data_IF_647787382646
#
_entry.id   IF_647787382646
#
_cell.length_a   1.000
_cell.length_b   1.000
_cell.length_c   1.000
_cell.angle_alpha   90.00
_cell.angle_beta   90.00
_cell.angle_gamma   90.00
#
_symmetry.space_group_name_H-M   'P 1'
#
loop_
_entity.id
_entity.type
_entity.pdbx_description
1 polymer ?
#
# COMPACT_ATOMS: atom_id res chain seq x y z
N UNK A 1 12.99 33.62 -3.01
CA UNK A 1 13.53 32.80 -3.38
C UNK A 1 12.46 31.75 -3.43
N UNK A 2 11.95 31.18 -4.09
CA UNK A 2 11.19 30.21 -4.28
C UNK A 2 11.78 28.74 -4.28
N UNK A 3 12.15 28.30 -2.92
CA UNK A 3 13.08 27.26 -2.79
C UNK A 3 12.42 25.91 -3.51
N UNK A 4 13.54 25.24 -3.68
CA UNK A 4 13.32 23.87 -4.38
C UNK A 4 12.32 23.08 -3.46
N UNK A 5 11.73 23.19 -2.46
CA UNK A 5 10.43 22.70 -2.02
C UNK A 5 9.22 23.40 -2.42
N UNK A 6 9.54 25.06 -2.86
CA UNK A 6 8.09 25.03 -3.84
C UNK A 6 7.88 24.67 -5.07
N UNK A 7 9.12 24.71 -5.92
CA UNK A 7 8.91 23.66 -7.13
C UNK A 7 8.47 22.29 -6.77
N UNK A 8 8.81 21.64 -6.28
CA UNK A 8 8.13 20.34 -5.71
C UNK A 8 6.98 20.12 -5.38
N UNK A 9 6.14 21.52 -5.14
CA UNK A 9 4.70 21.43 -4.53
C UNK A 9 3.98 21.47 -5.55
N UNK A 10 4.48 22.52 -6.48
CA UNK A 10 3.83 22.87 -8.08
C UNK A 10 3.79 21.37 -9.06
N UNK A 11 4.74 20.77 -8.91
CA UNK A 11 5.11 19.47 -9.50
C UNK A 11 4.15 18.46 -8.83
N UNK A 12 4.00 17.93 -8.06
CA UNK A 12 3.52 17.08 -6.93
C UNK A 12 2.39 17.27 -7.05
N UNK A 13 1.47 18.74 -7.49
CA UNK A 13 0.01 19.09 -7.66
C UNK A 13 -0.08 18.79 -9.09
N UNK A 14 0.77 19.19 -10.34
CA UNK A 14 0.66 19.18 -11.88
C UNK A 14 0.76 17.57 -11.77
N UNK A 15 1.12 16.62 -11.42
CA UNK A 15 1.60 15.23 -11.14
C UNK A 15 0.62 14.40 -10.54
N UNK A 16 0.06 15.08 -9.27
CA UNK A 16 -1.29 14.22 -9.22
C UNK A 16 -2.93 14.75 -9.87
N UNK A 17 -2.69 15.53 -11.13
CA UNK A 17 -3.63 15.82 -11.63
C UNK A 17 -3.19 14.84 -13.18
N UNK A 18 -2.52 14.28 -13.60
CA UNK A 18 -1.82 13.68 -14.69
C UNK A 18 -2.67 12.08 -14.27
N UNK A 19 -3.97 11.85 -15.44
CA UNK A 19 -4.22 10.83 -15.67
C UNK A 19 -4.51 9.68 -14.88
N UNK A 20 -5.92 9.13 -14.63
CA UNK A 20 -6.56 7.81 -13.84
C UNK A 20 -5.54 6.67 -13.76
N UNK A 21 -4.87 6.28 -14.91
CA UNK A 21 -4.05 5.32 -15.21
C UNK A 21 -2.51 4.73 -14.39
N UNK A 22 -1.98 6.46 -14.36
CA UNK A 22 -0.38 6.69 -14.64
C UNK A 22 -0.61 7.40 -12.91
N UNK A 23 -1.36 7.71 -12.23
CA UNK A 23 -1.09 8.34 -10.77
C UNK A 23 -0.20 7.41 -10.18
N UNK A 24 -0.32 5.96 -9.90
CA UNK A 24 0.55 5.54 -9.32
C UNK A 24 2.25 5.50 -9.34
N UNK A 25 2.54 5.82 -10.35
CA UNK A 25 3.86 5.56 -11.24
C UNK A 25 4.39 6.92 -10.74
N UNK A 26 3.37 7.92 -11.07
CA UNK A 26 3.80 9.49 -10.84
C UNK A 26 4.14 9.85 -9.46
N UNK A 27 3.17 8.92 -8.33
CA UNK A 27 3.48 9.59 -7.06
C UNK A 27 4.49 8.36 -6.71
N UNK A 28 5.38 7.12 -7.18
CA UNK A 28 6.05 6.66 -6.55
C UNK A 28 7.42 7.03 -7.16
N UNK A 29 7.76 8.29 -8.20
CA UNK A 29 8.52 8.91 -8.74
C UNK A 29 8.61 9.67 -7.85
N UNK A 30 7.68 10.22 -7.61
CA UNK A 30 7.30 11.29 -6.48
C UNK A 30 8.34 11.57 -5.72
N UNK A 31 7.93 10.10 -5.01
CA UNK A 31 8.76 10.19 -3.80
C UNK A 31 10.10 9.12 -3.68
N UNK A 32 10.06 8.71 -4.94
CA UNK A 32 11.75 8.63 -5.42
C UNK A 32 12.47 10.09 -5.61
N UNK A 33 11.56 10.65 -6.36
CA UNK A 33 12.30 12.56 -6.45
C UNK A 33 12.43 12.94 -4.80
N UNK A 34 11.70 12.80 -3.88
CA UNK A 34 11.49 13.24 -2.71
C UNK A 34 12.23 12.64 -2.01
N UNK A 35 13.00 11.54 -1.85
CA UNK A 35 13.67 10.51 -1.21
C UNK A 35 15.55 11.16 -1.91
N UNK A 36 15.35 11.04 -3.01
CA UNK A 36 16.44 11.48 -3.36
C UNK A 36 16.86 13.17 -3.29
N UNK A 37 15.86 13.70 -3.31
CA UNK A 37 15.76 15.43 -2.87
C UNK A 37 16.57 15.40 -1.56
N UNK A 38 15.71 14.22 -0.79
CA UNK A 38 16.08 14.35 0.88
C UNK A 38 17.26 14.07 1.19
N UNK A 39 17.75 12.76 0.22
CA UNK A 39 19.35 12.23 0.41
C UNK A 39 19.97 13.24 -0.26
N UNK A 40 19.99 14.51 -1.06
CA UNK A 40 20.45 15.65 -1.68
C UNK A 40 20.34 16.37 -0.24
N UNK A 41 19.20 17.29 -0.06
CA UNK A 41 19.70 17.93 1.04
C UNK A 41 20.23 17.14 2.62
N UNK A 42 20.52 16.12 2.70
CA UNK A 42 21.04 15.66 3.92
C UNK A 42 22.76 15.14 3.37
N UNK A 43 23.18 15.35 2.13
CA UNK A 43 24.29 14.84 1.82
C UNK A 43 25.24 16.42 1.56
N UNK A 44 24.29 17.37 0.83
CA UNK A 44 24.74 18.44 0.98
C UNK A 44 24.97 19.00 2.54
N UNK A 45 25.43 19.61 3.43
CA UNK A 45 25.49 20.73 4.20
C UNK A 45 25.60 21.97 2.76
N UNK A 46 24.98 22.75 3.60
CA UNK A 46 25.16 24.15 2.68
C UNK A 46 26.22 24.25 2.62
N UNK A 47 27.74 23.83 2.04
CA UNK A 47 29.06 24.50 2.39
C UNK A 47 29.42 25.60 1.68
N UNK A 48 29.37 26.62 2.30
CA UNK A 48 29.81 27.87 1.71
C UNK A 48 30.14 28.17 0.77
N UNK A 49 30.03 29.29 -0.24
CA UNK A 49 30.75 29.42 -1.72
C UNK A 49 31.95 28.55 -1.73
N UNK A 50 31.93 27.95 -2.56
CA UNK A 50 33.27 26.66 -3.02
C UNK A 50 34.44 27.71 -4.03
N UNK A 51 35.44 27.82 -3.47
CA UNK A 51 36.60 28.63 -4.08
C UNK A 51 36.14 28.17 -5.65
N UNK A 52 36.37 29.12 -6.70
CA UNK A 52 35.68 28.93 -8.14
C UNK A 52 36.33 27.41 -8.98
N UNK A 53 37.33 26.63 -8.23
CA UNK A 53 37.92 25.68 -9.07
C UNK A 53 37.86 24.08 -8.32
N UNK A 54 36.51 23.44 -7.81
CA UNK A 54 36.15 22.65 -8.04
C UNK A 54 34.57 22.09 -8.22
N UNK A 55 35.24 21.23 -9.44
CA UNK A 55 34.68 20.30 -10.52
C UNK A 55 33.73 19.59 -9.62
N UNK A 56 32.35 19.18 -9.99
CA UNK A 56 31.49 18.81 -9.42
C UNK A 56 31.74 17.23 -9.05
N UNK A 57 32.75 16.54 -10.85
CA UNK A 57 32.97 15.37 -10.98
C UNK A 57 33.94 14.60 -9.75
N UNK A 58 34.83 15.16 -9.26
CA UNK A 58 36.22 14.80 -8.52
C UNK A 58 35.27 14.76 -6.79
N UNK A 59 34.34 15.60 -6.38
CA UNK A 59 33.28 15.88 -5.22
C UNK A 59 32.56 14.46 -5.48
N UNK A 60 32.14 14.33 -5.98
CA UNK A 60 31.33 13.12 -6.73
C UNK A 60 31.60 11.56 -6.28
N UNK A 61 33.27 11.57 -6.95
CA UNK A 61 34.00 10.48 -6.51
C UNK A 61 34.45 10.20 -5.14
N UNK A 62 34.75 11.56 -4.70
CA UNK A 62 35.03 11.25 -3.21
C UNK A 62 34.12 10.78 -2.07
N UNK A 63 32.55 11.32 -2.39
CA UNK A 63 31.55 10.58 -1.82
C UNK A 63 31.41 9.07 -2.17
N UNK A 64 31.16 9.02 -3.20
CA UNK A 64 31.01 7.24 -3.71
C UNK A 64 31.77 6.64 -3.21
N UNK A 65 33.14 7.46 -3.25
CA UNK A 65 34.23 5.92 -2.28
C UNK A 65 33.79 6.20 -0.70
N UNK A 66 33.38 6.78 -0.26
CA UNK A 66 32.73 7.02 1.28
C UNK A 66 32.13 5.51 1.79
N UNK A 67 32.90 4.25 2.10
CA UNK A 67 32.11 3.41 2.16
C UNK A 67 31.17 3.44 3.45
N UNK A 68 31.18 4.07 4.46
CA UNK A 68 29.61 4.30 5.18
C UNK A 68 28.58 4.81 4.61
N UNK A 69 29.05 6.13 3.72
CA UNK A 69 27.69 6.77 3.25
C UNK A 69 27.05 5.72 2.31
N UNK A 70 27.75 5.14 1.44
CA UNK A 70 27.60 4.14 0.08
C UNK A 70 26.75 3.26 1.39
N UNK A 71 27.04 2.28 2.56
CA UNK A 71 25.89 1.46 2.71
C UNK A 71 25.30 1.77 3.53
N UNK A 72 25.18 2.95 4.14
CA UNK A 72 23.84 3.94 4.40
C UNK A 72 22.89 3.96 3.32
N UNK A 73 23.13 4.30 1.87
CA UNK A 73 22.34 4.46 1.20
C UNK A 73 22.16 3.45 0.19
N UNK A 74 22.76 2.39 0.54
CA UNK A 74 22.25 1.30 0.15
C UNK A 74 21.66 0.64 0.72
N UNK A 75 21.37 0.18 2.07
CA UNK A 75 20.19 0.10 3.35
C UNK A 75 19.35 0.61 2.76
N UNK A 76 19.05 1.95 2.72
CA UNK A 76 17.96 2.66 2.66
C UNK A 76 17.18 2.53 1.66
N UNK A 77 17.72 2.52 0.33
CA UNK A 77 17.31 2.15 -0.93
C UNK A 77 16.42 0.81 -1.03
N UNK A 78 17.28 -0.15 -0.02
CA UNK A 78 16.76 -1.79 0.26
C UNK A 78 15.62 -1.83 0.67
N UNK A 79 15.48 -0.44 1.52
CA UNK A 79 14.49 -0.30 2.48
C UNK A 79 13.30 -0.29 1.51
N UNK A 80 13.41 1.51 1.19
CA UNK A 80 12.30 1.98 0.34
C UNK A 80 11.73 0.83 -1.09
N UNK A 81 12.48 0.00 -1.55
CA UNK A 81 12.23 -0.83 -2.14
C UNK A 81 11.77 -2.07 -1.85
N UNK A 82 11.61 -2.27 -0.84
CA UNK A 82 10.99 -3.28 -0.09
C UNK A 82 9.36 -2.88 0.51
N UNK A 83 9.31 -1.92 0.84
CA UNK A 83 8.31 -1.00 1.43
C UNK A 83 6.98 -0.44 -0.37
N UNK A 84 7.75 -0.18 -1.41
CA UNK A 84 7.26 -0.34 -2.79
C UNK A 84 6.83 -1.29 -3.36
N UNK A 85 7.83 -2.28 -3.01
CA UNK A 85 6.99 -3.89 -3.63
C UNK A 85 5.77 -4.14 -2.37
N UNK A 86 5.73 -4.09 -1.51
CA UNK A 86 4.45 -4.34 -0.35
C UNK A 86 3.54 -3.50 -1.04
N UNK A 87 3.78 -2.39 -1.03
CA UNK A 87 2.23 -1.17 -1.60
C UNK A 87 2.03 -1.67 -2.77
N UNK A 88 2.64 -2.20 -3.77
CA UNK A 88 2.15 -2.98 -5.15
C UNK A 88 1.26 -4.28 -4.52
N UNK A 89 1.93 -5.19 -3.83
CA UNK A 89 1.29 -6.28 -3.78
C UNK A 89 0.11 -6.47 -3.04
N UNK A 90 -0.23 -4.65 -2.08
CA UNK A 90 -0.90 -5.24 -0.76
C UNK A 90 -2.37 -5.73 -1.32
N UNK A 91 -2.93 -5.21 -1.95
CA UNK A 91 -4.58 -5.91 -2.43
C UNK A 91 -4.64 -7.07 -2.70
N UNK A 92 -3.57 -7.98 -3.10
CA UNK A 92 -3.51 -9.16 -3.54
C UNK A 92 -3.04 -10.12 -1.95
N UNK A 93 -2.11 -9.26 -1.19
CA UNK A 93 -1.68 -9.71 0.29
C UNK A 93 -3.42 -9.93 1.17
N UNK A 94 -4.04 -8.55 0.97
CA UNK A 94 -5.46 -8.55 1.85
C UNK A 94 -6.38 -9.13 1.58
N UNK A 95 -6.40 -9.91 0.12
CA UNK A 95 -7.73 -10.46 -0.73
C UNK A 95 -7.48 -12.04 0.28
N UNK A 96 -6.06 -12.46 0.02
CA UNK A 96 -5.87 -13.63 0.12
C UNK A 96 -5.79 -14.01 1.75
N UNK A 97 -5.19 -13.00 2.65
CA UNK A 97 -5.33 -13.23 4.31
C UNK A 97 -6.61 -13.07 4.73
N UNK A 98 -7.51 -11.91 4.81
CA UNK A 98 -8.65 -11.41 5.14
C UNK A 98 -10.04 -11.69 4.26
N UNK A 99 -9.84 -12.84 3.08
CA UNK A 99 -11.13 -12.91 2.14
C UNK A 99 -11.74 -11.89 2.36
N UNK A 100 -11.78 -10.60 1.64
CA UNK A 100 -12.10 -9.17 1.18
C UNK A 100 -12.25 -8.63 0.31
N UNK A 101 -13.20 -8.20 -0.12
CA UNK A 101 -13.18 -7.35 -1.52
C UNK A 101 -12.49 -6.45 -1.06
N UNK A 102 -11.37 -5.28 -1.45
CA UNK A 102 -10.67 -4.38 -1.75
C UNK A 102 -11.16 -3.09 -2.73
N UNK A 103 -12.39 -3.75 -3.63
CA UNK A 103 -13.31 -3.01 -4.57
C UNK A 103 -14.23 -2.30 -3.58
N UNK A 104 -14.99 -2.92 -2.85
CA UNK A 104 -16.42 -2.40 -2.13
C UNK A 104 -15.70 -1.56 -1.24
N UNK A 105 -16.74 -0.18 -1.85
CA UNK A 105 -17.12 1.03 -0.86
C UNK A 105 -17.51 1.26 0.57
N UNK A 106 -18.09 -0.10 1.03
CA UNK A 106 -18.56 -1.07 1.78
C UNK A 106 -16.72 -1.38 3.31
N UNK A 107 -16.66 -2.19 2.22
CA UNK A 107 -15.37 -2.57 3.07
C UNK A 107 -14.59 -1.91 2.98
N UNK A 108 -13.78 -1.41 4.40
CA UNK A 108 -13.60 0.03 4.96
C UNK A 108 -12.67 1.22 4.41
N UNK A 109 -11.83 -0.42 3.22
CA UNK A 109 -10.54 -0.09 2.31
C UNK A 109 -10.79 1.23 1.40
N UNK A 110 -12.01 1.54 0.63
CA UNK A 110 -12.59 2.79 0.29
C UNK A 110 -12.15 4.09 0.73
N UNK A 111 -13.04 4.22 1.91
CA UNK A 111 -12.74 5.46 2.83
C UNK A 111 -11.64 5.30 3.20
N UNK A 112 -10.77 4.23 3.71
CA UNK A 112 -9.39 4.75 4.61
C UNK A 112 -8.11 4.88 3.56
N UNK A 113 -8.57 4.77 2.24
CA UNK A 113 -7.62 4.94 1.32
C UNK A 113 -7.38 6.26 1.27
N UNK A 114 -8.30 7.13 1.15
CA UNK A 114 -8.27 8.65 1.04
C UNK A 114 -7.75 9.20 2.47
N UNK A 115 -8.38 8.91 3.71
CA UNK A 115 -7.81 9.67 5.00
C UNK A 115 -6.08 9.12 5.11
N UNK A 116 -5.99 7.70 4.46
CA UNK A 116 -4.28 7.77 4.38
C UNK A 116 -3.83 8.15 3.68
N UNK A 117 -3.93 8.55 2.32
CA UNK A 117 -3.02 9.49 1.33
C UNK A 117 -2.98 11.18 2.21
N UNK A 118 -3.77 11.42 2.75
CA UNK A 118 -4.30 13.05 3.46
C UNK A 118 -3.49 12.90 4.91
N UNK A 119 -3.39 11.44 5.45
CA UNK A 119 -2.71 11.58 6.72
C UNK A 119 -0.95 11.44 6.79
N UNK A 120 -0.62 10.47 5.50
CA UNK A 120 0.71 10.59 4.72
C UNK A 120 1.46 11.83 4.57
N UNK A 121 0.43 12.78 3.64
CA UNK A 121 1.20 13.66 3.24
C UNK A 121 1.21 15.08 4.68
N UNK A 122 0.27 14.91 5.29
CA UNK A 122 0.47 15.65 7.15
C UNK A 122 1.78 15.48 7.66
N UNK A 123 1.63 14.09 8.21
CA UNK A 123 2.88 13.39 8.58
C UNK A 123 4.10 13.92 8.10
N UNK A 124 4.63 13.55 6.97
CA UNK A 124 5.85 13.74 6.17
C UNK A 124 5.79 15.25 6.19
N UNK A 125 4.90 16.11 5.83
CA UNK A 125 5.04 17.49 5.99
C UNK A 125 5.43 18.26 7.15
N UNK A 126 5.09 17.69 8.30
CA UNK A 126 4.84 18.16 9.50
C UNK A 126 6.74 17.88 10.33
N UNK A 127 6.97 16.56 9.83
CA UNK A 127 8.13 15.48 10.24
C UNK A 127 9.43 16.47 9.33
N UNK A 128 9.00 17.09 7.79
CA UNK A 128 10.11 17.60 6.91
C UNK A 128 9.85 18.86 7.50
N UNK A 129 9.17 19.75 7.93
CA UNK A 129 8.97 21.29 8.56
C UNK A 129 9.76 21.22 9.74
N UNK A 130 9.81 20.56 10.51
CA UNK A 130 9.98 20.25 11.95
C UNK A 130 11.72 20.03 12.32
N UNK A 131 12.22 19.20 10.92
CA UNK A 131 13.66 18.77 10.76
C UNK A 131 14.48 19.91 10.20
N UNK A 132 13.92 19.92 8.92
CA UNK A 132 14.21 21.12 8.02
C UNK A 132 14.81 22.19 8.65
N UNK A 133 13.22 23.31 9.61
CA UNK A 133 13.61 24.01 9.51
C UNK A 133 14.55 24.51 11.13
N UNK A 134 14.79 23.76 11.60
CA UNK A 134 15.54 23.36 13.14
C UNK A 134 17.43 23.07 12.54
N UNK A 135 17.73 23.43 11.38
CA UNK A 135 19.24 23.13 11.07
C UNK A 135 19.87 23.79 10.40
N UNK A 136 20.28 24.56 10.28
CA UNK A 136 21.07 25.67 9.53
C UNK A 136 22.76 25.48 9.24
N UNK A 137 22.68 25.17 10.12
CA UNK A 137 24.40 24.27 10.05
C UNK A 137 24.40 22.89 10.39
N UNK A 138 25.65 22.54 9.52
CA UNK A 138 26.16 21.12 8.70
C UNK A 138 25.51 19.88 9.94
N UNK A 139 24.57 18.85 9.71
CA UNK A 139 24.21 17.60 10.41
C UNK A 139 25.14 16.77 10.76
N UNK A 140 26.33 16.85 11.84
CA UNK A 140 27.03 15.40 12.15
C UNK A 140 26.59 14.12 11.44
N UNK A 141 27.09 13.96 10.16
CA UNK A 141 26.78 12.74 9.58
C UNK A 141 26.26 11.87 10.80
N UNK A 142 26.85 11.46 11.98
CA UNK A 142 26.11 10.55 13.10
C UNK A 142 24.79 10.53 13.57
N UNK A 143 24.09 12.13 13.60
CA UNK A 143 23.37 11.71 13.67
C UNK A 143 21.61 11.90 12.65
N UNK A 144 22.61 11.53 11.67
CA UNK A 144 21.37 11.99 10.37
C UNK A 144 20.89 9.86 9.99
N UNK A 145 22.51 9.47 10.53
CA UNK A 145 22.52 7.56 10.50
C UNK A 145 21.81 7.41 11.75
N UNK A 146 21.79 8.25 12.90
CA UNK A 146 21.01 7.14 14.15
C UNK A 146 19.44 7.39 13.44
N UNK A 147 18.80 8.43 13.06
CA UNK A 147 17.53 8.63 12.84
C UNK A 147 17.15 7.63 11.85
N UNK A 148 17.90 7.78 10.17
CA UNK A 148 18.01 6.68 9.70
C UNK A 148 17.50 5.10 10.19
N UNK A 149 18.57 4.86 11.22
CA UNK A 149 18.32 3.50 11.96
C UNK A 149 17.14 3.36 12.38
N UNK A 150 17.14 4.30 13.56
CA UNK A 150 16.01 4.34 14.27
C UNK A 150 14.57 4.17 13.08
N UNK A 151 14.49 4.72 12.09
CA UNK A 151 13.19 4.65 11.51
C UNK A 151 13.24 3.46 10.69
N UNK A 152 14.57 2.68 10.55
CA UNK A 152 14.41 1.51 9.77
C UNK A 152 13.92 0.45 10.66
N UNK A 153 14.16 0.33 11.96
CA UNK A 153 13.60 -0.40 13.15
C UNK A 153 12.45 -0.74 13.57
N UNK A 154 11.64 0.99 13.05
CA UNK A 154 10.26 0.91 13.36
C UNK A 154 9.43 0.70 12.29
N UNK A 155 9.67 0.37 10.80
CA UNK A 155 9.39 -0.21 9.62
C UNK A 155 10.01 -1.57 9.40
N UNK A 156 10.09 -2.34 10.06
CA UNK A 156 11.04 -3.48 10.52
C UNK A 156 9.98 -4.28 11.29
N UNK A 157 9.40 -3.46 12.63
CA UNK A 157 8.77 -3.51 13.66
C UNK A 157 7.26 -3.79 13.14
N UNK A 158 7.01 -2.84 12.60
CA UNK A 158 5.54 -2.31 11.69
C UNK A 158 5.36 -3.71 10.22
N UNK A 159 6.24 -4.08 9.73
CA UNK A 159 6.16 -5.00 8.88
C UNK A 159 5.89 -7.05 9.90
N UNK A 160 6.70 -6.69 10.79
CA UNK A 160 6.44 -7.89 11.50
C UNK A 160 5.05 -8.37 12.03
N UNK A 161 4.24 -7.05 12.73
CA UNK A 161 2.88 -6.99 12.61
C UNK A 161 1.38 -6.92 12.06
N UNK A 162 1.98 -6.76 10.90
CA UNK A 162 1.07 -6.83 9.68
C UNK A 162 1.12 -8.60 9.29
N UNK A 163 1.98 -9.39 9.57
CA UNK A 163 2.97 -10.40 9.51
C UNK A 163 1.72 -11.18 10.24
N UNK A 164 1.87 -11.02 11.65
CA UNK A 164 0.71 -11.38 12.66
C UNK A 164 -0.60 -11.15 12.75
N UNK A 165 -0.90 -10.20 12.00
CA UNK A 165 -2.38 -9.47 12.27
C UNK A 165 -2.88 -11.06 11.26
N UNK A 166 -4.23 -11.12 11.61
CA UNK A 166 -4.60 -12.60 11.08
C UNK A 166 -6.08 -12.73 11.52
N UNK A 167 -7.14 -13.70 10.83
CA UNK A 167 -8.53 -13.66 11.17
C UNK A 167 -9.12 -15.23 10.64
N UNK A 168 -9.74 -15.61 11.81
CA UNK A 168 -10.47 -17.07 11.11
C UNK A 168 -11.09 -17.06 9.95
N UNK A 169 -10.30 -17.15 8.77
CA UNK A 169 -11.50 -17.36 7.41
C UNK A 169 -11.64 -19.02 7.27
N UNK A 170 -12.88 -18.68 6.63
CA UNK A 170 -13.31 -20.28 5.99
C UNK A 170 -12.87 -20.59 4.77
N UNK A 171 -12.69 -21.83 4.86
CA UNK A 171 -11.85 -21.83 3.19
C UNK A 171 -12.82 -21.33 2.02
N UNK A 172 -12.48 -20.90 0.90
CA UNK A 172 -13.63 -20.79 -0.32
C UNK A 172 -13.75 -22.23 -0.66
N UNK A 173 -14.93 -21.95 -1.30
CA UNK A 173 -15.48 -22.97 -1.80
C UNK A 173 -14.44 -23.03 -3.45
N UNK A 174 -14.31 -24.05 -3.45
CA UNK A 174 -13.01 -24.71 -5.26
C UNK A 174 -11.84 -24.64 -4.91
N UNK A 175 -11.44 -23.94 -3.75
CA UNK A 175 -10.15 -23.95 -3.59
C UNK A 175 -9.74 -25.29 -2.58
N UNK A 176 -8.61 -26.24 -3.45
CA UNK A 176 -8.60 -27.26 -2.67
C UNK A 176 -6.64 -26.89 -3.10
N UNK A 177 -6.10 -27.28 -2.38
CA UNK A 177 -4.49 -27.65 -1.76
C UNK A 177 -3.56 -26.43 -2.97
N UNK A 178 -3.74 -25.34 -3.04
CA UNK A 178 -3.04 -24.44 -3.82
C UNK A 178 -3.86 -24.58 -4.98
N UNK A 179 -5.04 -24.76 -5.49
CA UNK A 179 -5.53 -24.86 -6.76
C UNK A 179 -6.66 -24.26 -6.68
N UNK A 180 -7.23 -23.65 -7.39
CA UNK A 180 -8.99 -23.00 -7.52
C UNK A 180 -9.19 -24.13 -8.58
N UNK A 181 -10.42 -24.82 -8.07
CA UNK A 181 -11.27 -25.65 -8.90
C UNK A 181 -12.67 -25.51 -9.20
N UNK A 182 -13.28 -25.04 -10.04
CA UNK A 182 -14.38 -24.45 -9.78
C UNK A 182 -15.71 -25.94 -9.88
N UNK A 183 -16.80 -25.10 -8.73
CA UNK A 183 -17.77 -26.17 -8.30
C UNK A 183 -18.59 -26.73 -9.34
N UNK A 184 -18.77 -28.00 -9.71
CA UNK A 184 -19.77 -28.78 -10.85
C UNK A 184 -21.22 -27.86 -10.65
N UNK A 185 -21.69 -27.30 -9.90
CA UNK A 185 -22.62 -26.47 -9.62
C UNK A 185 -23.21 -25.22 -10.76
N UNK A 186 -21.37 -24.61 -11.02
CA UNK A 186 -21.48 -23.23 -12.01
C UNK A 186 -20.30 -23.80 -12.83
N UNK A 187 -19.97 -25.17 -13.60
CA UNK A 187 -19.29 -25.57 -14.47
C UNK A 187 -19.71 -25.26 -15.87
N UNK A 188 -20.82 -25.18 -15.94
CA UNK A 188 -21.52 -23.88 -17.02
C UNK A 188 -21.47 -22.70 -17.65
N UNK A 189 -20.75 -22.16 -16.42
CA UNK A 189 -20.91 -20.61 -16.58
C UNK A 189 -19.46 -19.93 -17.09
N UNK A 190 -18.44 -21.14 -17.36
CA UNK A 190 -17.55 -20.61 -17.75
C UNK A 190 -16.44 -19.50 -17.34
N UNK A 191 -16.30 -19.27 -16.01
CA UNK A 191 -15.75 -18.36 -14.94
C UNK A 191 -14.21 -18.40 -15.21
N UNK A 192 -13.72 -17.08 -15.67
CA UNK A 192 -12.71 -16.71 -16.16
C UNK A 192 -12.03 -15.90 -14.31
N UNK A 193 -11.00 -15.86 -13.85
CA UNK A 193 -10.22 -14.90 -12.70
C UNK A 193 -10.23 -13.61 -13.48
N UNK A 194 -9.49 -13.60 -14.47
CA UNK A 194 -9.28 -12.46 -15.18
C UNK A 194 -10.18 -10.80 -15.64
N UNK A 195 -11.75 -11.97 -16.16
CA UNK A 195 -13.24 -11.08 -15.89
C UNK A 195 -13.92 -10.72 -14.99
N UNK A 196 -13.72 -11.62 -13.76
CA UNK A 196 -15.09 -11.53 -12.65
C UNK A 196 -13.93 -11.14 -11.52
N UNK A 197 -12.71 -11.45 -11.40
CA UNK A 197 -11.40 -11.04 -10.15
C UNK A 197 -12.31 -11.99 -8.96
N UNK A 198 -11.33 -11.04 -7.55
CA UNK A 198 -11.80 -11.87 -6.48
C UNK A 198 -12.78 -11.00 -6.04
N UNK A 199 -13.74 -11.72 -5.88
CA UNK A 199 -15.03 -11.01 -5.38
C UNK A 199 -16.14 -11.51 -4.52
N UNK A 200 -15.50 -11.95 -3.50
CA UNK A 200 -16.36 -12.99 -2.40
C UNK A 200 -17.79 -13.03 -2.23
N UNK A 201 -18.16 -13.87 -2.53
CA UNK A 201 -19.85 -13.85 -1.94
C UNK A 201 -20.24 -15.07 -1.13
N UNK A 202 -21.04 -14.76 0.18
CA UNK A 202 -21.67 -15.84 1.07
C UNK A 202 -23.03 -16.18 0.54
N UNK A 203 -23.06 -17.80 0.47
CA UNK A 203 -24.25 -18.17 0.50
C UNK A 203 -24.77 -18.11 1.37
N UNK A 204 -26.44 -17.35 2.03
CA UNK A 204 -26.70 -17.17 3.16
C UNK A 204 -27.62 -18.98 3.69
N UNK A 205 -27.71 -19.75 2.52
CA UNK A 205 -28.19 -20.98 3.02
C UNK A 205 -27.19 -22.16 3.54
N UNK A 206 -25.78 -22.39 2.75
CA UNK A 206 -25.06 -22.95 3.33
C UNK A 206 -23.69 -22.37 4.03
N UNK A 207 -23.92 -21.09 4.53
CA UNK A 207 -22.96 -20.07 4.62
C UNK A 207 -21.47 -20.57 3.95
N UNK A 208 -20.99 -20.87 2.57
CA UNK A 208 -19.98 -21.29 1.78
C UNK A 208 -19.49 -19.79 1.39
N UNK A 209 -18.14 -19.38 1.44
CA UNK A 209 -17.95 -18.36 0.57
C UNK A 209 -17.22 -18.90 -0.52
N UNK A 210 -17.76 -18.08 -1.20
CA UNK A 210 -17.05 -18.54 -3.11
C UNK A 210 -16.83 -17.26 -3.75
N UNK A 211 -15.35 -17.63 -4.64
CA UNK A 211 -14.46 -17.14 -5.39
C UNK A 211 -15.13 -15.55 -5.81
N UNK A 212 -16.01 -15.61 -6.95
CA UNK A 212 -16.82 -14.95 -7.38
C UNK A 212 -18.20 -15.17 -7.36
N UNK A 213 -19.49 -14.72 -7.77
CA UNK A 213 -20.60 -14.73 -8.13
C UNK A 213 -20.98 -15.21 -9.07
N UNK A 214 -20.19 -15.39 -9.91
CA UNK A 214 -19.73 -16.25 -11.57
C UNK A 214 -19.80 -17.95 -10.98
N UNK A 215 -18.87 -18.04 -9.45
CA UNK A 215 -18.48 -19.30 -9.65
C UNK A 215 -19.32 -19.80 -8.16
N UNK A 216 -20.13 -18.86 -8.00
CA UNK A 216 -21.68 -19.38 -6.73
C UNK A 216 -22.73 -19.75 -7.73
N UNK A 217 -22.53 -19.57 -9.49
CA UNK A 217 -23.46 -19.62 -10.42
C UNK A 217 -25.14 -18.87 -9.97
N UNK A 218 -24.20 -17.90 -9.38
CA UNK A 218 -25.63 -16.61 -9.64
C UNK A 218 -25.89 -15.66 -11.18
N UNK A 219 -27.00 -15.46 -11.66
CA UNK A 219 -27.75 -15.17 -12.45
C UNK A 219 -27.97 -13.52 -12.65
N UNK A 220 -28.10 -13.34 -11.33
CA UNK A 220 -29.38 -12.00 -10.93
C UNK A 220 -27.90 -11.19 -9.89
N UNK A 221 -28.29 -10.02 -9.89
CA UNK A 221 -28.06 -8.81 -8.91
C UNK A 221 -28.76 -7.97 -8.46
N UNK A 222 -29.29 -8.03 -7.22
CA UNK A 222 -30.14 -7.00 -6.56
C UNK A 222 -29.81 -6.15 -5.67
N UNK A 223 -30.09 -4.71 -5.62
CA UNK A 223 -29.25 -3.69 -4.85
C UNK A 223 -30.37 -3.14 -3.94
N UNK A 224 -30.28 -3.95 -2.55
CA UNK A 224 -31.50 -3.49 -1.30
C UNK A 224 -30.86 -2.83 -0.87
N UNK A 225 -31.28 -1.28 -0.46
CA UNK A 225 -30.95 -0.13 0.48
C UNK A 225 -29.39 -0.12 0.80
N UNK A 226 -28.69 -0.53 -0.99
CA UNK A 226 -27.23 0.08 -0.57
C UNK A 226 -26.42 -1.88 -0.91
N UNK A 227 -27.24 -2.42 -0.45
CA UNK A 227 -26.85 -3.66 -0.10
C UNK A 227 -26.53 -4.47 -1.41
N UNK A 228 -26.11 -5.46 -2.24
CA UNK A 228 -25.38 -5.69 -3.15
C UNK A 228 -26.37 -7.38 -3.06
N UNK A 229 -27.23 -7.85 -3.51
CA UNK A 229 -27.46 -9.24 -3.01
C UNK A 229 -27.58 -9.51 -4.56
N UNK A 230 -27.28 -11.37 -4.42
CA UNK A 230 -27.01 -12.26 -5.73
C UNK A 230 -28.20 -13.14 -5.57
N UNK A 231 -29.36 -13.32 -6.58
CA UNK A 231 -30.29 -14.26 -6.74
C UNK A 231 -29.50 -15.25 -7.77
N UNK A 232 -30.76 -16.11 -7.74
CA UNK A 232 -30.71 -17.50 -8.75
C UNK A 232 -29.22 -18.08 -8.68
N UNK A 233 -28.69 -18.21 -7.22
CA UNK A 233 -27.29 -18.79 -7.36
C UNK A 233 -27.41 -20.83 -7.47
N UNK A 234 -26.95 -20.76 -8.72
CA UNK A 234 -27.18 -22.53 -8.96
C UNK A 234 -26.34 -23.31 -7.79
N UNK A 235 -25.33 -22.84 -6.90
CA UNK A 235 -24.81 -23.13 -5.74
C UNK A 235 -24.92 -23.47 -4.72
N UNK A 236 -26.51 -22.54 -4.97
CA UNK A 236 -27.37 -22.87 -3.40
C UNK A 236 -28.32 -23.89 -3.18
N UNK A 237 -28.66 -24.45 -2.25
CA UNK A 237 -29.68 -25.34 -1.56
C UNK A 237 -30.97 -25.37 -1.64
N UNK A 238 -31.17 -24.03 -1.69
CA UNK A 238 -32.47 -23.47 -1.11
C UNK A 238 -32.62 -21.81 -1.66
N UNK A 239 -32.28 -21.11 -0.82
CA UNK A 239 -32.84 -19.36 -0.81
C UNK A 239 -32.23 -19.34 -1.85
N UNK A 240 -31.41 -19.74 -2.75
CA UNK A 240 -30.76 -19.06 -4.35
C UNK A 240 -30.29 -18.00 -3.84
N UNK A 241 -29.90 -17.46 -2.53
CA UNK A 241 -29.27 -16.02 -2.82
C UNK A 241 -27.56 -15.85 -2.12
N UNK A 242 -27.06 -15.02 -2.32
CA UNK A 242 -25.94 -14.62 -1.88
C UNK A 242 -25.61 -13.02 -1.76
N UNK A 243 -25.14 -13.02 -0.16
CA UNK A 243 -24.19 -11.54 0.05
C UNK A 243 -23.24 -11.22 -0.63
N UNK A 244 -23.00 -10.10 -0.82
CA UNK A 244 -21.25 -9.83 -1.19
C UNK A 244 -20.61 -9.52 0.30
N UNK A 245 -19.09 -10.18 0.21
CA UNK A 245 -18.53 -10.51 1.03
C UNK A 245 -17.81 -11.68 1.36
N UNK A 246 -17.31 -12.31 2.24
CA UNK A 246 -16.94 -13.52 2.70
C UNK A 246 -17.86 -13.72 3.77
N UNK A 247 -18.07 -15.15 4.44
CA UNK A 247 -18.71 -15.40 5.39
C UNK A 247 -18.98 -15.06 6.76
N UNK A 248 -17.20 -14.98 6.57
CA UNK A 248 -16.12 -14.57 7.78
C UNK A 248 -15.83 -13.20 8.35
N UNK A 249 -16.44 -12.36 7.28
CA UNK A 249 -15.95 -10.70 7.09
C UNK A 249 -16.46 -10.27 8.82
N UNK A 250 -17.95 -10.49 9.50
CA UNK A 250 -17.45 -10.07 10.40
C UNK A 250 -16.17 -10.41 11.74
N UNK A 251 -15.74 -11.23 11.72
CA UNK A 251 -14.96 -11.44 12.29
C UNK A 251 -13.49 -11.43 11.82
N UNK A 252 -13.47 -10.91 10.49
CA UNK A 252 -11.86 -10.42 9.86
C UNK A 252 -12.27 -8.68 10.01
N UNK A 253 -13.07 -8.21 10.38
CA UNK A 253 -13.63 -6.49 10.35
C UNK A 253 -12.72 -5.35 10.98
N UNK A 254 -12.31 -6.33 12.28
CA UNK A 254 -11.39 -5.33 13.33
C UNK A 254 -9.86 -5.77 13.20
N UNK A 255 -9.32 -6.97 12.89
CA UNK A 255 -7.85 -7.08 12.03
C UNK A 255 -7.70 -6.66 10.89
N UNK A 256 -9.04 -7.02 9.93
CA UNK A 256 -8.59 -5.92 8.27
C UNK A 256 -8.33 -4.56 9.07
N UNK A 257 -9.00 -3.81 9.29
CA UNK A 257 -8.97 -2.42 9.95
C UNK A 257 -7.49 -2.49 10.34
N UNK A 258 -7.49 -2.62 12.09
CA UNK A 258 -5.93 -2.74 12.37
C UNK A 258 -5.18 -2.65 11.47
N UNK A 259 -5.15 -3.83 10.55
CA UNK A 259 -4.35 -3.94 9.26
C UNK A 259 -3.69 -2.38 8.56
N UNK A 260 -4.98 -1.75 7.93
CA UNK A 260 -5.14 -0.69 7.58
C UNK A 260 -4.36 0.46 8.61
N UNK A 261 -4.72 0.78 9.30
CA UNK A 261 -4.03 1.53 10.36
C UNK A 261 -2.56 1.28 10.57
N UNK A 262 -2.38 -0.25 10.87
CA UNK A 262 -0.84 0.02 11.08
C UNK A 262 -0.09 -0.09 9.80
N UNK A 263 -0.37 -0.39 8.69
CA UNK A 263 0.08 -0.05 6.98
C UNK A 263 0.34 1.36 7.07
N UNK A 264 -1.09 2.39 7.36
CA UNK A 264 -0.95 3.53 6.88
C UNK A 264 0.00 4.33 7.99
N UNK A 265 0.35 4.16 9.26
CA UNK A 265 1.74 4.63 10.31
C UNK A 265 2.67 4.09 10.04
N UNK A 266 3.13 2.79 8.94
CA UNK A 266 4.51 2.84 8.44
C UNK A 266 4.41 3.23 7.27
N UNK A 267 3.77 3.13 6.56
CA UNK A 267 3.92 4.18 4.90
C UNK A 267 4.32 5.93 5.70
N UNK A 268 4.07 6.12 6.74
CA UNK A 268 4.14 7.69 7.02
C UNK A 268 5.58 7.65 7.45
N UNK A 269 5.83 6.68 8.59
CA UNK A 269 6.89 6.77 8.87
C UNK A 269 8.63 6.66 8.00
N UNK A 270 8.21 5.80 6.82
CA UNK A 270 8.24 5.34 6.19
C UNK A 270 9.30 6.29 4.99
N UNK A 271 8.31 7.48 4.95
CA UNK A 271 8.08 8.56 3.89
C UNK A 271 9.07 9.63 4.22
#
# INVERSE_FOLDING_TARGET
MIGVAGVEFFLGAAVAWWGKGKRHFAFSGWLAVCSASGLLVLAFPFSRSNPIGMGLLPTLRRLLHNKALMMQIVALSCLSTAVLVFVHYDDAYVQAKFHVDTKDPRTSGGLSSIFRTLFIIIFVMIFKIRFSARRPEGVKANTASRVAAVVAIFVTAFYIVLTVLSCNTDTISGLKTGSYYQPTCSASCGCSTERYGFTPVCLLDTRRTYFSPCHAGCTHSEDLNGVLLFNDCACSLGTMRAARGSCSLTSCMLPYNAYQIVFTVMLAVAG
#
